data_IF_914651348028
#
_entry.id   IF_914651348028
#
_cell.length_a   1.000
_cell.length_b   1.000
_cell.length_c   1.000
_cell.angle_alpha   90.00
_cell.angle_beta   90.00
_cell.angle_gamma   90.00
#
_symmetry.space_group_name_H-M   'P 1'
#
loop_
_entity.id
_entity.type
_entity.pdbx_description
1 polymer ?
#
# COMPACT_ATOMS: atom_id res chain seq x y z
N UNK A 1 -63.80 21.66 5.08
CA UNK A 1 -62.75 21.79 6.30
C UNK A 1 -62.95 20.56 6.64
N UNK A 2 -62.11 19.06 6.36
CA UNK A 2 -61.16 19.58 6.42
C UNK A 2 -59.87 20.23 7.11
N UNK A 3 -59.26 20.26 8.13
CA UNK A 3 -57.66 20.69 9.06
C UNK A 3 -58.46 20.86 10.38
N UNK A 4 -58.26 19.98 11.02
CA UNK A 4 -57.51 19.65 12.66
C UNK A 4 -57.78 17.98 12.82
N UNK A 5 -56.90 17.89 12.30
CA UNK A 5 -55.44 17.30 12.96
C UNK A 5 -55.87 16.70 14.43
N UNK A 6 -56.00 15.45 14.18
CA UNK A 6 -55.43 14.20 14.65
C UNK A 6 -53.90 14.46 15.46
N UNK A 7 -53.95 14.57 16.84
CA UNK A 7 -52.94 15.13 17.05
C UNK A 7 -52.65 13.11 17.79
N UNK A 8 -52.11 12.49 16.67
CA UNK A 8 -51.47 11.47 17.29
C UNK A 8 -50.99 11.15 18.77
N UNK A 9 -51.67 9.73 19.13
CA UNK A 9 -51.56 8.76 20.14
C UNK A 9 -50.78 8.40 19.79
N UNK A 10 -49.03 8.78 20.32
CA UNK A 10 -48.36 7.70 20.07
C UNK A 10 -47.97 6.49 21.26
N UNK A 11 -48.67 5.47 20.76
CA UNK A 11 -48.86 4.37 21.90
C UNK A 11 -46.75 4.40 22.88
N UNK A 12 -46.46 5.13 23.24
CA UNK A 12 -45.05 5.36 23.86
C UNK A 12 -45.41 4.30 25.01
N UNK A 13 -45.47 2.93 25.12
CA UNK A 13 -45.54 2.07 26.39
C UNK A 13 -44.60 0.80 25.77
N UNK A 14 -43.06 1.29 26.05
CA UNK A 14 -41.77 -0.10 25.79
C UNK A 14 -42.27 -1.08 27.13
N UNK A 15 -42.20 -1.91 26.67
CA UNK A 15 -42.34 -3.17 27.86
C UNK A 15 -41.39 -2.79 28.93
N UNK A 16 -41.02 -2.24 29.11
CA UNK A 16 -39.48 -1.64 30.32
C UNK A 16 -39.88 -1.03 30.69
N UNK A 17 -41.10 0.09 30.14
CA UNK A 17 -42.02 1.06 31.16
C UNK A 17 -42.60 -0.04 32.16
N UNK A 18 -43.65 -0.60 31.13
CA UNK A 18 -44.80 -1.26 32.29
C UNK A 18 -44.07 -2.26 33.32
N UNK A 19 -42.65 -3.17 32.69
CA UNK A 19 -42.21 -3.79 33.73
C UNK A 19 -41.51 -2.82 35.48
N UNK A 20 -41.26 -1.63 34.65
CA UNK A 20 -41.00 -0.20 35.91
C UNK A 20 -42.30 0.20 36.94
N UNK A 21 -43.08 0.28 36.14
CA UNK A 21 -44.42 0.90 36.96
C UNK A 21 -45.19 -0.72 37.58
N UNK A 22 -45.16 -1.75 37.31
CA UNK A 22 -45.49 -2.70 37.47
C UNK A 22 -44.10 -3.04 39.47
N UNK A 23 -43.24 -2.71 39.04
CA UNK A 23 -42.44 -2.52 40.13
C UNK A 23 -42.53 -1.68 41.10
N UNK A 24 -42.61 -0.64 40.48
CA UNK A 24 -42.86 -0.04 41.27
C UNK A 24 -44.60 0.59 42.27
N UNK A 25 -45.26 0.16 42.01
CA UNK A 25 -46.64 -0.45 42.51
C UNK A 25 -46.50 -1.37 43.50
N UNK A 26 -45.73 -2.60 42.87
CA UNK A 26 -44.86 -3.55 43.85
C UNK A 26 -44.07 -3.22 45.01
N UNK A 27 -43.26 -2.39 44.97
CA UNK A 27 -42.74 -1.56 46.21
C UNK A 27 -43.69 -0.58 46.92
N UNK A 28 -44.70 0.11 46.34
CA UNK A 28 -45.49 0.83 46.99
C UNK A 28 -45.80 -0.11 47.65
N UNK A 29 -46.88 -0.52 47.45
CA UNK A 29 -47.64 -1.60 48.23
C UNK A 29 -47.03 -2.51 49.63
N UNK A 30 -45.36 -2.91 49.69
CA UNK A 30 -44.65 -3.02 50.51
C UNK A 30 -44.12 -2.64 51.42
N UNK A 31 -43.79 -0.93 51.04
CA UNK A 31 -43.68 0.05 51.84
C UNK A 31 -45.18 0.19 52.52
N UNK A 32 -46.34 0.41 52.11
CA UNK A 32 -47.41 0.91 53.04
C UNK A 32 -47.66 -0.12 53.83
N UNK A 33 -47.42 -1.89 53.18
CA UNK A 33 -47.15 -2.55 54.53
C UNK A 33 -46.24 -3.04 55.53
N UNK A 34 -45.36 -2.27 55.34
CA UNK A 34 -44.27 -2.45 56.10
C UNK A 34 -44.28 -0.80 57.06
N UNK A 35 -45.12 -0.04 56.82
CA UNK A 35 -45.47 1.41 57.47
C UNK A 35 -46.54 0.85 58.50
N UNK A 36 -47.60 0.60 58.00
CA UNK A 36 -48.43 0.37 58.83
C UNK A 36 -48.02 -1.09 59.70
N UNK A 37 -47.34 -2.04 59.68
CA UNK A 37 -46.80 -3.05 60.72
C UNK A 37 -45.63 -2.34 61.85
N UNK A 38 -45.01 -1.37 61.19
CA UNK A 38 -44.50 -0.73 61.81
C UNK A 38 -44.83 0.22 63.09
N UNK A 39 -45.91 0.85 62.60
CA UNK A 39 -46.88 1.61 63.51
C UNK A 39 -47.66 1.08 64.22
N UNK A 40 -47.77 -0.71 63.97
CA UNK A 40 -48.73 -1.24 64.90
C UNK A 40 -48.14 -2.14 65.61
N UNK A 41 -47.13 -2.77 65.67
CA UNK A 41 -46.57 -3.25 66.09
C UNK A 41 -45.12 -3.15 66.70
N UNK A 42 -44.09 -2.85 65.65
CA UNK A 42 -42.95 -2.82 65.97
C UNK A 42 -42.20 -1.37 66.26
N UNK A 43 -42.85 -0.48 66.26
CA UNK A 43 -42.55 0.95 67.01
C UNK A 43 -40.79 1.27 66.34
N UNK A 44 -40.27 0.82 65.46
CA UNK A 44 -38.81 0.99 65.25
C UNK A 44 -38.76 2.41 64.43
N UNK A 45 -37.66 3.04 65.12
CA UNK A 45 -37.71 4.01 64.72
C UNK A 45 -36.01 4.09 63.19
N UNK A 46 -37.10 4.48 61.86
CA UNK A 46 -36.73 4.57 60.69
C UNK A 46 -35.33 5.28 60.62
N UNK A 47 -34.24 4.55 60.37
CA UNK A 47 -32.70 5.21 60.05
C UNK A 47 -32.45 6.30 59.07
N UNK A 48 -31.74 7.19 58.74
CA UNK A 48 -31.05 8.11 57.88
C UNK A 48 -30.21 7.38 57.02
N UNK A 49 -31.00 7.78 55.49
CA UNK A 49 -30.42 7.17 54.44
C UNK A 49 -28.22 7.00 54.67
N UNK A 50 -27.76 7.71 55.34
CA UNK A 50 -26.45 7.55 55.73
C UNK A 50 -25.69 7.04 56.68
N UNK A 51 -26.90 6.54 57.48
CA UNK A 51 -26.90 5.28 58.61
C UNK A 51 -27.19 3.87 58.06
N UNK A 52 -27.69 3.56 57.04
CA UNK A 52 -27.89 2.54 56.77
C UNK A 52 -26.46 2.26 55.85
N UNK A 53 -25.91 0.79 56.40
CA UNK A 53 -24.62 -0.08 55.42
C UNK A 53 -24.95 0.09 54.01
N UNK A 54 -23.63 0.30 53.62
CA UNK A 54 -23.22 0.04 52.00
C UNK A 54 -23.82 -1.11 51.51
N UNK A 55 -24.44 -1.04 50.48
CA UNK A 55 -24.51 -2.10 49.63
C UNK A 55 -23.57 -2.51 48.69
N UNK A 56 -22.47 -3.25 48.97
CA UNK A 56 -21.32 -4.05 48.04
C UNK A 56 -21.88 -4.33 46.78
N UNK A 57 -21.59 -4.12 45.67
CA UNK A 57 -21.80 -4.32 44.37
C UNK A 57 -21.02 -5.80 43.82
N UNK A 58 -21.49 -6.53 43.78
CA UNK A 58 -20.73 -7.93 42.72
C UNK A 58 -20.85 -7.77 41.72
N UNK A 59 -19.82 -8.03 41.14
CA UNK A 59 -19.89 -7.74 39.27
C UNK A 59 -19.44 -9.53 39.05
N UNK A 60 -20.45 -9.88 38.24
CA UNK A 60 -20.79 -11.01 37.45
C UNK A 60 -20.36 -11.44 36.31
N UNK A 61 -19.22 -10.15 35.92
CA UNK A 61 -19.01 -10.16 34.40
C UNK A 61 -17.61 -9.68 34.31
N UNK A 62 -16.88 -10.57 33.34
CA UNK A 62 -15.40 -10.12 33.32
C UNK A 62 -15.14 -9.45 31.59
N UNK A 63 -14.46 -8.14 31.80
CA UNK A 63 -14.42 -7.57 30.05
C UNK A 63 -13.41 -9.22 29.81
N UNK A 64 -13.84 -9.47 28.19
CA UNK A 64 -13.09 -10.53 27.52
C UNK A 64 -12.33 -9.47 26.37
N UNK A 65 -10.80 -10.03 26.75
CA UNK A 65 -10.02 -9.18 25.45
C UNK A 65 -10.35 -9.61 24.18
N UNK A 66 -10.25 -8.57 22.99
CA UNK A 66 -10.54 -8.89 21.98
C UNK A 66 -9.82 -10.10 21.13
N UNK A 67 -8.86 -10.49 21.52
CA UNK A 67 -8.16 -11.41 21.33
C UNK A 67 -8.63 -13.18 21.46
N UNK A 68 -9.47 -13.04 22.48
CA UNK A 68 -9.67 -14.46 23.39
C UNK A 68 -11.46 -14.31 22.66
N UNK A 69 -11.80 -13.46 22.57
CA UNK A 69 -13.52 -13.49 22.17
C UNK A 69 -13.47 -14.14 20.53
N UNK A 70 -12.13 -13.64 19.85
CA UNK A 70 -12.31 -13.86 18.50
C UNK A 70 -11.74 -15.29 17.76
N UNK A 71 -11.17 -16.30 18.65
CA UNK A 71 -10.82 -17.53 18.55
C UNK A 71 -11.05 -18.43 17.73
N UNK A 72 -12.75 -18.78 17.44
CA UNK A 72 -13.67 -19.35 17.17
C UNK A 72 -14.03 -18.73 15.60
N UNK A 73 -14.16 -17.84 15.73
CA UNK A 73 -14.93 -17.05 14.28
C UNK A 73 -13.82 -16.31 13.54
N UNK A 74 -12.18 -16.59 13.80
CA UNK A 74 -11.07 -15.91 13.08
C UNK A 74 -10.22 -17.32 12.61
N UNK A 75 -10.71 -18.57 12.89
CA UNK A 75 -10.41 -19.72 12.60
C UNK A 75 -11.19 -20.40 11.28
N UNK A 76 -12.78 -19.78 11.40
CA UNK A 76 -13.45 -20.09 10.02
C UNK A 76 -12.85 -19.01 8.74
N UNK A 77 -12.78 -17.85 9.31
CA UNK A 77 -12.14 -16.66 8.03
C UNK A 77 -10.52 -16.93 7.94
N UNK A 78 -10.53 -17.87 7.56
CA UNK A 78 -9.41 -18.67 6.42
C UNK A 78 -9.35 -17.33 5.41
N UNK A 79 -7.76 -16.87 6.08
CA UNK A 79 -7.53 -15.88 4.94
C UNK A 79 -7.90 -15.48 3.10
N UNK A 80 -8.32 -14.95 3.32
CA UNK A 80 -9.20 -14.78 1.85
C UNK A 80 -8.00 -14.50 0.81
N UNK A 81 -7.49 -13.84 1.11
CA UNK A 81 -6.01 -13.63 -0.31
C UNK A 81 -4.51 -13.83 0.63
N UNK A 82 -4.23 -15.54 0.92
CA UNK A 82 -3.27 -16.21 1.53
C UNK A 82 -2.07 -16.07 0.10
N UNK A 83 -2.18 -15.56 -1.07
CA UNK A 83 -1.62 -15.65 -1.97
C UNK A 83 -0.96 -13.89 -1.93
N UNK A 84 -2.18 -13.27 -1.54
CA UNK A 84 -1.70 -11.28 -1.57
C UNK A 84 -0.71 -10.99 -0.81
N UNK A 85 0.47 -10.81 -1.46
CA UNK A 85 1.77 -10.30 -0.79
C UNK A 85 1.58 -8.65 -0.07
N UNK A 86 1.85 -8.94 1.45
CA UNK A 86 1.67 -7.50 1.99
C UNK A 86 2.37 -6.37 1.43
N UNK A 87 1.81 -4.84 0.78
CA UNK A 87 2.07 -3.88 -0.12
C UNK A 87 3.53 -3.33 0.49
N UNK A 88 3.81 -3.52 2.22
CA UNK A 88 5.21 -3.74 2.61
C UNK A 88 6.93 -4.37 1.77
N UNK A 89 5.99 -5.48 1.38
CA UNK A 89 7.09 -6.77 1.05
C UNK A 89 7.31 -6.05 -0.53
N UNK A 90 6.41 -6.04 -1.29
CA UNK A 90 6.17 -5.09 -2.43
C UNK A 90 7.07 -3.81 -2.91
N UNK A 91 6.94 -3.14 -1.72
CA UNK A 91 7.87 -2.12 -1.88
C UNK A 91 8.93 -2.25 -1.71
N UNK A 92 9.63 -3.48 -0.60
CA UNK A 92 10.95 -4.02 -0.15
C UNK A 92 12.01 -4.64 -1.63
N UNK A 93 10.99 -5.54 -2.20
CA UNK A 93 11.11 -5.93 -2.97
C UNK A 93 11.45 -5.23 -4.51
N UNK A 94 10.78 -4.45 -4.53
CA UNK A 94 11.39 -2.80 -6.25
C UNK A 94 12.47 -2.12 -4.91
N UNK A 95 12.61 -1.56 -3.83
CA UNK A 95 13.66 -1.74 -3.32
C UNK A 95 15.29 -2.11 -4.01
N UNK A 96 14.92 -3.33 -3.33
CA UNK A 96 15.98 -4.51 -3.72
C UNK A 96 16.78 -4.29 -5.05
N UNK A 97 15.25 -4.73 -5.90
CA UNK A 97 15.78 -4.83 -7.38
C UNK A 97 16.39 -3.15 -7.98
N UNK A 98 15.71 -2.08 -7.32
CA UNK A 98 16.67 -0.74 -7.74
C UNK A 98 18.17 -0.91 -6.99
N UNK A 99 18.01 -1.24 -6.12
CA UNK A 99 19.57 -1.17 -5.43
C UNK A 99 20.52 -2.43 -6.19
N UNK A 100 20.27 -2.93 -6.60
CA UNK A 100 20.77 -4.42 -7.53
C UNK A 100 21.61 -3.84 -8.26
N UNK A 101 20.29 -2.84 -9.39
CA UNK A 101 20.82 -2.43 -10.70
C UNK A 101 21.74 -1.55 -10.56
N UNK A 102 21.32 -0.20 -9.74
CA UNK A 102 22.20 0.40 -9.20
C UNK A 102 23.88 -0.41 -9.33
N UNK A 103 23.93 -1.14 -7.91
CA UNK A 103 25.57 -1.72 -8.03
C UNK A 103 25.97 -2.79 -9.06
N UNK A 104 24.92 -3.51 -10.06
CA UNK A 104 25.54 -3.57 -11.16
C UNK A 104 26.17 -2.94 -12.16
N UNK A 105 25.31 -1.48 -12.48
CA UNK A 105 25.84 -0.14 -12.58
C UNK A 105 27.49 0.16 -12.80
N UNK A 106 27.28 0.31 -11.49
CA UNK A 106 28.56 1.08 -10.72
C UNK A 106 29.63 0.30 -11.37
N UNK A 107 29.52 -1.44 -11.48
CA UNK A 107 30.61 -2.20 -10.98
C UNK A 107 30.78 -2.11 -12.74
N UNK A 108 30.10 -2.34 -13.69
CA UNK A 108 29.82 -2.46 -15.58
C UNK A 108 31.07 -1.23 -15.80
N UNK A 109 30.46 0.11 -14.82
CA UNK A 109 30.80 1.53 -15.56
C UNK A 109 32.28 1.68 -14.87
N UNK A 110 32.80 1.24 -13.73
CA UNK A 110 34.08 1.17 -13.32
C UNK A 110 35.26 0.68 -14.32
N UNK A 111 34.36 -0.91 -14.19
CA UNK A 111 35.18 -1.76 -15.18
C UNK A 111 35.30 -1.27 -16.56
N UNK A 112 34.56 -0.84 -17.37
CA UNK A 112 34.61 -0.27 -18.43
C UNK A 112 35.81 0.90 -18.42
N UNK A 113 35.86 1.94 -17.25
CA UNK A 113 36.80 2.82 -16.82
C UNK A 113 37.85 2.50 -16.76
N UNK A 114 37.80 1.16 -15.80
CA UNK A 114 39.92 1.18 -15.69
C UNK A 114 40.12 0.43 -16.84
N UNK A 115 39.30 -0.64 -17.37
CA UNK A 115 39.47 -0.93 -19.06
C UNK A 115 40.43 0.10 -19.75
N UNK A 116 39.68 0.97 -19.71
CA UNK A 116 39.96 2.18 -21.20
C UNK A 116 41.29 3.22 -20.22
N UNK A 117 41.18 3.83 -18.84
CA UNK A 117 42.59 3.47 -18.88
C UNK A 117 43.20 2.73 -18.51
N UNK A 118 43.53 1.55 -18.16
CA UNK A 118 44.62 0.74 -18.97
C UNK A 118 44.77 0.47 -20.58
N UNK A 119 44.22 0.83 -21.37
CA UNK A 119 44.06 0.95 -22.75
C UNK A 119 44.92 2.17 -23.30
N UNK A 120 44.31 3.66 -22.53
CA UNK A 120 45.33 4.87 -22.52
C UNK A 120 46.24 4.51 -22.01
N UNK A 121 47.20 4.13 -20.96
CA UNK A 121 48.19 4.09 -20.10
C UNK A 121 49.47 3.21 -21.27
N UNK A 122 48.72 2.00 -21.79
CA UNK A 122 49.24 1.12 -22.64
C UNK A 122 49.48 1.68 -24.01
N UNK A 123 49.03 2.80 -24.22
CA UNK A 123 49.04 3.33 -25.80
C UNK A 123 49.49 4.65 -25.37
N UNK A 124 50.05 4.96 -24.47
CA UNK A 124 50.87 6.22 -24.17
C UNK A 124 52.48 5.41 -23.88
N UNK A 125 52.68 4.03 -23.97
CA UNK A 125 53.69 3.57 -23.80
C UNK A 125 53.76 2.90 -24.94
N UNK A 126 53.42 2.86 -25.98
CA UNK A 126 53.09 2.58 -27.13
C UNK A 126 53.72 1.35 -27.39
N UNK A 127 52.89 -0.17 -26.32
CA UNK A 127 52.99 -1.02 -26.12
C UNK A 127 51.48 -1.28 -26.31
N UNK A 128 51.18 -2.08 -27.03
CA UNK A 128 51.90 -3.44 -28.12
C UNK A 128 52.57 -3.59 -29.14
N UNK A 129 52.47 -2.00 -29.50
CA UNK A 129 53.42 -1.97 -31.18
C UNK A 129 54.63 -1.63 -31.06
N UNK A 130 54.99 -1.16 -29.71
CA UNK A 130 56.55 -1.57 -29.36
C UNK A 130 57.01 -2.93 -29.18
N UNK A 131 56.65 -3.82 -28.78
CA UNK A 131 56.88 -4.74 -28.54
C UNK A 131 56.91 -5.69 -30.04
N UNK A 132 55.63 -5.57 -31.08
CA UNK A 132 55.53 -6.04 -32.38
C UNK A 132 56.65 -5.57 -33.31
N UNK A 133 57.13 -4.68 -32.92
CA UNK A 133 57.97 -4.00 -33.77
C UNK A 133 59.62 -4.44 -33.47
N UNK A 134 59.77 -4.85 -32.55
CA UNK A 134 60.83 -5.62 -32.40
C UNK A 134 61.06 -6.75 -32.75
N UNK A 135 60.19 -7.54 -33.14
CA UNK A 135 59.80 -9.05 -34.03
C UNK A 135 60.50 -8.72 -35.39
N UNK A 136 61.54 -9.42 -35.99
CA UNK A 136 62.03 -9.35 -36.90
C UNK A 136 61.37 -9.89 -38.43
N UNK A 137 59.80 -10.07 -38.25
CA UNK A 137 58.79 -10.59 -39.46
C UNK A 137 58.46 -9.24 -40.30
N UNK A 138 58.69 -9.37 -41.46
CA UNK A 138 58.23 -7.84 -42.25
C UNK A 138 56.21 -8.51 -42.51
N UNK A 139 55.69 -9.07 -41.60
CA UNK A 139 54.18 -9.74 -42.00
C UNK A 139 53.48 -8.99 -40.86
N UNK A 140 52.02 -8.35 -41.51
CA UNK A 140 51.17 -7.92 -40.78
C UNK A 140 51.51 -8.33 -38.89
N UNK A 141 51.31 -7.50 -37.99
CA UNK A 141 51.21 -8.22 -37.02
C UNK A 141 50.01 -9.09 -36.77
N UNK A 142 49.89 -10.34 -35.76
CA UNK A 142 49.19 -11.46 -35.81
C UNK A 142 47.93 -10.61 -35.01
N UNK A 143 48.28 -9.55 -34.40
CA UNK A 143 46.86 -9.11 -33.35
C UNK A 143 46.36 -8.13 -34.54
N UNK A 144 46.78 -7.73 -35.46
CA UNK A 144 45.93 -6.86 -36.58
C UNK A 144 45.35 -7.63 -37.21
N UNK A 145 45.97 -8.97 -37.70
CA UNK A 145 45.31 -9.67 -38.62
C UNK A 145 43.94 -10.55 -38.03
N UNK A 146 44.21 -10.93 -36.45
CA UNK A 146 43.27 -11.37 -35.38
C UNK A 146 41.50 -9.94 -35.62
N UNK A 147 42.32 -9.16 -35.35
CA UNK A 147 41.30 -7.61 -35.27
C UNK A 147 40.69 -7.30 -36.59
N UNK A 148 41.41 -7.30 -37.71
CA UNK A 148 40.57 -7.48 -39.12
C UNK A 148 39.94 -8.84 -39.39
N UNK A 149 40.04 -10.25 -39.26
CA UNK A 149 39.23 -11.34 -39.02
C UNK A 149 37.99 -11.32 -38.07
N UNK A 150 38.42 -10.67 -36.64
CA UNK A 150 37.31 -10.49 -36.15
C UNK A 150 36.17 -8.99 -36.80
N UNK A 151 36.40 -8.24 -37.04
CA UNK A 151 35.77 -7.62 -37.69
C UNK A 151 35.13 -7.31 -38.80
N UNK A 152 36.19 -8.73 -39.98
CA UNK A 152 35.21 -8.80 -41.06
C UNK A 152 33.61 -10.07 -40.49
N UNK A 153 34.63 -11.23 -39.66
CA UNK A 153 33.38 -12.04 -39.26
C UNK A 153 32.19 -11.24 -38.53
N UNK A 154 32.45 -9.77 -37.83
CA UNK A 154 31.29 -9.29 -37.41
C UNK A 154 30.15 -8.42 -38.67
N UNK A 155 31.01 -9.04 -39.95
CA UNK A 155 29.80 -8.05 -41.36
C UNK A 155 30.45 -6.86 -41.60
N UNK A 156 31.63 -6.11 -40.84
CA UNK A 156 32.73 -5.06 -40.95
C UNK A 156 31.21 -4.07 -41.14
N UNK A 157 32.03 -2.85 -41.85
CA UNK A 157 31.45 -1.56 -42.04
C UNK A 157 30.08 -1.88 -42.41
N UNK A 158 29.02 -2.58 -43.58
CA UNK A 158 27.65 -2.76 -43.41
C UNK A 158 26.72 -2.55 -42.70
N UNK A 159 26.76 -3.61 -41.51
CA UNK A 159 26.50 -3.89 -39.99
C UNK A 159 25.93 -2.66 -39.35
N UNK A 160 27.52 -1.58 -39.34
CA UNK A 160 27.45 -0.46 -38.58
C UNK A 160 26.81 0.84 -39.19
N UNK A 161 26.42 0.65 -40.75
CA UNK A 161 25.42 0.91 -41.34
C UNK A 161 24.11 0.66 -41.15
N UNK A 162 23.73 -0.53 -41.45
CA UNK A 162 22.61 -0.76 -41.09
C UNK A 162 22.04 -0.28 -39.82
N UNK A 163 22.91 -0.38 -38.60
CA UNK A 163 22.34 -0.29 -37.54
C UNK A 163 22.08 1.27 -37.39
N UNK A 164 23.15 2.15 -37.95
CA UNK A 164 23.08 3.31 -37.73
C UNK A 164 21.55 4.27 -38.89
N UNK A 165 21.13 3.65 -39.58
CA UNK A 165 20.18 3.54 -40.44
C UNK A 165 18.89 2.67 -39.47
N UNK A 166 18.56 2.07 -38.90
CA UNK A 166 17.98 1.65 -37.80
C UNK A 166 17.45 2.24 -37.01
N UNK A 167 18.66 3.11 -36.08
CA UNK A 167 18.70 3.99 -35.27
C UNK A 167 17.62 5.08 -35.78
N UNK A 168 18.10 5.80 -36.89
CA UNK A 168 17.74 7.01 -37.44
C UNK A 168 16.28 6.68 -37.34
N UNK A 169 15.69 5.49 -38.28
CA UNK A 169 14.31 5.35 -38.21
C UNK A 169 13.55 5.20 -36.62
N UNK A 170 14.29 4.59 -35.88
CA UNK A 170 13.57 4.38 -34.69
C UNK A 170 13.27 5.99 -33.92
N UNK A 171 14.40 6.54 -34.14
CA UNK A 171 14.19 8.18 -33.45
C UNK A 171 13.19 9.09 -34.24
N UNK A 172 13.56 8.98 -35.63
CA UNK A 172 12.08 9.44 -36.57
C UNK A 172 10.46 8.92 -35.83
N UNK A 173 10.34 7.47 -35.21
CA UNK A 173 9.01 6.64 -35.11
C UNK A 173 8.89 7.31 -33.79
N UNK A 174 10.01 7.58 -32.64
CA UNK A 174 9.49 7.98 -31.46
C UNK A 174 9.44 9.36 -31.63
N UNK A 175 9.89 10.17 -32.49
CA UNK A 175 9.38 11.86 -32.45
C UNK A 175 7.90 11.77 -33.04
N UNK A 176 7.72 11.00 -34.02
CA UNK A 176 6.36 11.05 -34.27
C UNK A 176 5.50 10.28 -33.26
N UNK A 177 5.53 9.86 -32.41
CA UNK A 177 4.51 9.23 -31.39
C UNK A 177 4.54 10.61 -30.49
N UNK A 178 5.85 11.02 -29.80
CA UNK A 178 5.01 12.19 -29.09
C UNK A 178 4.92 13.13 -29.75
N UNK A 179 4.63 13.83 -30.81
CA UNK A 179 3.96 14.18 -31.45
C UNK A 179 2.17 14.25 -31.51
N UNK A 180 1.88 12.87 -31.36
CA UNK A 180 0.98 12.54 -31.66
C UNK A 180 0.24 12.87 -29.92
N UNK A 181 0.83 12.01 -29.26
CA UNK A 181 0.52 12.55 -27.79
C UNK A 181 0.41 14.05 -27.46
N UNK A 182 1.07 14.66 -27.63
CA UNK A 182 0.55 15.98 -27.79
C UNK A 182 -0.57 16.55 -28.22
N UNK A 183 -0.69 16.44 -29.57
CA UNK A 183 -2.12 16.42 -30.50
C UNK A 183 -3.18 16.15 -30.14
N UNK A 184 -3.13 14.67 -29.55
CA UNK A 184 -4.19 13.92 -28.55
C UNK A 184 -4.70 14.61 -27.32
N UNK A 185 -3.36 15.01 -26.52
CA UNK A 185 -3.78 15.95 -25.18
C UNK A 185 -4.75 17.21 -25.38
N UNK A 186 -4.08 18.09 -26.67
CA UNK A 186 -4.78 18.93 -26.86
C UNK A 186 -6.17 19.02 -27.48
N UNK A 187 -6.12 18.16 -28.39
CA UNK A 187 -7.80 17.72 -28.99
C UNK A 187 -8.17 17.16 -27.44
N UNK A 188 -7.98 16.49 -26.42
CA UNK A 188 -8.96 15.84 -25.14
C UNK A 188 -9.77 17.15 -24.37
N UNK A 189 -8.03 18.05 -24.26
CA UNK A 189 -8.67 18.97 -23.63
C UNK A 189 -9.34 20.22 -24.09
N UNK A 190 -9.75 20.33 -25.37
CA UNK A 190 -10.90 21.37 -26.47
C UNK A 190 -12.24 20.41 -26.21
N UNK A 191 -12.38 18.98 -25.64
CA UNK A 191 -13.34 18.34 -26.03
C UNK A 191 -14.23 18.60 -24.56
N UNK A 192 -13.85 19.27 -23.37
CA UNK A 192 -14.23 19.70 -22.17
C UNK A 192 -15.49 21.31 -22.18
N UNK A 193 -15.06 21.87 -22.65
CA UNK A 193 -15.80 22.94 -22.84
C UNK A 193 -16.87 22.90 -24.29
N UNK A 194 -17.77 22.01 -24.08
CA UNK A 194 -18.72 21.79 -24.68
C UNK A 194 -20.12 22.31 -24.12
N UNK A 195 -20.78 23.36 -23.90
CA UNK A 195 -22.07 23.76 -22.95
C UNK A 195 -22.91 22.76 -23.16
N UNK A 196 -23.49 22.55 -22.41
CA UNK A 196 -25.10 21.88 -22.55
C UNK A 196 -25.86 22.72 -23.48
N UNK A 197 -26.53 22.54 -24.64
CA UNK A 197 -27.74 23.56 -25.14
C UNK A 197 -29.23 22.91 -24.72
N UNK A 198 -29.61 24.53 -23.65
CA UNK A 198 -30.77 24.32 -23.67
C UNK A 198 -31.79 24.14 -24.83
#
# INVERSE_FOLDING_TARGET
ELMRRAAAAAPDGSPERRSLEDESSSLSQRTRQAEQDNATIYQDPVPSAGALPRLEPKLFVKPIRPEEGLSSAQAAYADAFPALLPAATAAAVTQFHGEVHAKLHDLSTRTTSDAEKAQKALAELELPQALEACEADKRLPARLVRAIAKAQATGGVGVLEELLSACTALEKEAHCVAQREETCHVYCARCVDVPPRA
#
